data_IF_340296871460
#
_entry.id   IF_340296871460
#
_cell.length_a   1.000
_cell.length_b   1.000
_cell.length_c   1.000
_cell.angle_alpha   90.00
_cell.angle_beta   90.00
_cell.angle_gamma   90.00
#
_symmetry.space_group_name_H-M   'P 1'
#
loop_
_entity.id
_entity.type
_entity.pdbx_description
1 polymer ?
#
# COMPACT_ATOMS: atom_id res chain seq x y z
N UNK A 1 2.42 9.51 18.91
CA UNK A 1 1.71 10.10 18.09
C UNK A 1 0.73 11.64 18.53
N UNK A 2 1.72 12.74 17.66
CA UNK A 2 1.15 14.07 17.57
C UNK A 2 0.65 14.57 16.43
N UNK A 3 -0.54 15.32 16.17
CA UNK A 3 -1.37 15.86 15.18
C UNK A 3 -0.30 17.01 14.45
N UNK A 4 0.24 16.54 13.32
CA UNK A 4 0.68 18.50 11.93
C UNK A 4 -0.34 19.17 11.77
N UNK A 5 -0.88 20.15 11.86
CA UNK A 5 -1.96 20.76 11.59
C UNK A 5 -1.01 22.66 11.89
N UNK A 6 -1.66 23.12 10.68
CA UNK A 6 -2.57 23.25 9.36
C UNK A 6 -1.72 22.06 8.56
N UNK A 7 -1.96 21.65 7.86
CA UNK A 7 -1.69 20.98 6.55
C UNK A 7 -1.20 21.56 5.36
N UNK A 8 0.14 22.57 5.61
CA UNK A 8 1.12 23.37 4.96
C UNK A 8 2.44 22.95 4.79
N UNK A 9 3.18 22.90 3.89
CA UNK A 9 4.61 22.82 3.05
C UNK A 9 5.57 23.78 4.46
N UNK A 10 5.46 24.28 4.86
CA UNK A 10 6.40 25.17 5.69
C UNK A 10 6.36 24.46 7.12
N UNK A 11 5.30 24.04 7.59
CA UNK A 11 5.05 23.46 8.64
C UNK A 11 5.70 21.83 8.80
N UNK A 12 4.87 20.90 7.98
CA UNK A 12 5.31 19.52 7.08
C UNK A 12 6.85 19.39 7.01
N UNK A 13 7.38 20.17 6.12
CA UNK A 13 8.82 20.09 5.95
C UNK A 13 9.96 20.14 6.84
N UNK A 14 9.90 20.56 8.50
CA UNK A 14 10.81 20.18 9.77
C UNK A 14 10.55 19.17 10.19
N UNK A 15 9.05 18.12 9.87
CA UNK A 15 9.43 16.78 10.50
C UNK A 15 10.21 15.78 9.21
N UNK A 16 10.91 16.49 8.26
CA UNK A 16 11.20 15.63 6.97
C UNK A 16 12.73 14.79 8.05
N UNK A 17 12.48 13.09 7.40
CA UNK A 17 12.82 11.90 8.10
C UNK A 17 12.55 11.73 9.63
N UNK A 18 11.70 11.85 10.04
CA UNK A 18 10.68 11.14 10.85
C UNK A 18 9.46 10.47 10.40
N UNK A 19 8.90 9.21 11.27
CA UNK A 19 7.67 8.52 10.59
C UNK A 19 6.48 8.82 10.87
N UNK A 20 5.37 9.12 9.62
CA UNK A 20 4.33 9.49 9.87
C UNK A 20 3.53 8.63 9.39
N UNK A 21 2.41 8.64 9.81
CA UNK A 21 0.90 8.06 9.37
C UNK A 21 -0.23 9.52 8.52
N UNK A 22 -0.29 9.13 7.60
CA UNK A 22 -1.39 9.82 6.89
C UNK A 22 -2.80 9.24 6.99
N UNK A 23 -3.61 9.99 6.86
CA UNK A 23 -4.67 9.24 6.71
C UNK A 23 -5.98 10.36 5.51
N UNK A 24 -5.88 9.91 5.06
CA UNK A 24 -7.06 10.09 3.38
C UNK A 24 -8.23 10.63 3.90
N UNK A 25 -8.62 11.29 3.01
CA UNK A 25 -10.11 11.48 2.98
C UNK A 25 -11.01 10.34 2.90
N UNK A 26 -10.80 9.46 1.86
CA UNK A 26 -11.50 7.70 1.84
C UNK A 26 -11.10 6.81 3.14
N UNK A 27 -10.13 7.34 4.32
CA UNK A 27 -10.05 6.79 5.55
C UNK A 27 -9.37 6.11 5.64
N UNK A 28 -8.30 5.70 4.22
CA UNK A 28 -7.30 4.93 4.13
C UNK A 28 -5.93 5.24 5.27
N UNK A 29 -5.02 4.34 5.53
CA UNK A 29 -4.17 5.23 6.18
C UNK A 29 -2.47 4.53 5.69
N UNK A 30 -2.17 5.63 5.48
CA UNK A 30 -0.51 5.13 4.87
C UNK A 30 0.45 5.82 5.84
N UNK A 31 1.74 4.81 6.64
CA UNK A 31 2.78 5.17 7.15
C UNK A 31 3.90 4.76 6.51
N UNK A 32 4.46 5.95 7.11
CA UNK A 32 6.56 5.91 6.39
C UNK A 32 6.68 7.40 6.81
N UNK A 33 8.20 7.04 6.07
CA UNK A 33 9.05 8.13 6.81
C UNK A 33 9.07 9.38 5.93
N UNK A 34 8.66 9.94 6.11
CA UNK A 34 8.32 11.56 5.08
C UNK A 34 10.14 11.82 5.06
N UNK A 35 10.10 11.86 3.89
CA UNK A 35 11.49 11.90 2.97
C UNK A 35 10.75 13.64 2.78
N UNK A 36 10.38 14.28 1.69
CA UNK A 36 10.40 15.80 1.83
C UNK A 36 8.72 16.28 1.36
N UNK A 37 8.53 17.64 1.56
CA UNK A 37 7.03 17.85 1.03
C UNK A 37 7.05 19.21 0.23
N UNK A 38 6.69 19.34 -0.94
CA UNK A 38 7.25 20.34 -1.61
C UNK A 38 5.60 20.49 -3.20
N UNK A 39 5.51 21.80 -3.33
CA UNK A 39 4.52 21.83 -4.52
C UNK A 39 3.20 21.08 -4.42
N UNK A 40 2.65 20.92 -3.30
CA UNK A 40 1.56 20.55 -2.67
C UNK A 40 1.65 18.80 -2.46
N UNK A 41 2.92 18.36 -2.33
CA UNK A 41 2.59 16.85 -2.15
C UNK A 41 4.04 16.14 -1.60
N UNK A 42 3.37 15.29 -0.67
CA UNK A 42 3.80 14.62 0.55
C UNK A 42 4.86 13.55 -0.29
N UNK A 43 5.75 13.34 0.23
CA UNK A 43 6.66 12.04 -0.48
C UNK A 43 7.33 11.38 1.09
N UNK A 44 6.74 9.67 1.04
CA UNK A 44 7.16 9.02 2.03
C UNK A 44 8.33 8.18 1.57
N UNK A 45 9.12 7.64 1.80
CA UNK A 45 10.19 6.62 1.94
C UNK A 45 10.96 6.49 0.83
N UNK A 46 11.39 8.26 0.25
CA UNK A 46 12.10 8.51 -0.61
C UNK A 46 13.46 7.91 -0.56
N UNK A 47 14.05 7.39 -1.41
CA UNK A 47 15.93 7.07 -1.02
C UNK A 47 16.64 8.00 -2.07
N UNK A 48 17.61 8.50 -1.85
CA UNK A 48 18.73 9.34 -2.56
C UNK A 48 19.35 8.56 -3.65
N UNK A 49 18.70 8.05 -4.49
CA UNK A 49 18.52 7.70 -5.90
C UNK A 49 17.66 6.08 -6.55
N UNK A 50 16.73 6.42 -6.14
CA UNK A 50 15.87 5.30 -6.30
C UNK A 50 14.72 6.35 -6.95
N UNK A 51 15.10 6.44 -8.33
CA UNK A 51 14.09 6.77 -9.37
C UNK A 51 13.25 5.47 -9.58
N UNK A 52 12.78 5.18 -9.06
CA UNK A 52 11.52 4.52 -9.02
C UNK A 52 10.12 4.48 -9.98
N UNK A 53 9.77 4.17 -10.65
CA UNK A 53 8.36 4.12 -12.12
C UNK A 53 7.18 4.14 -10.58
N UNK A 54 6.44 5.08 -10.52
CA UNK A 54 5.13 5.07 -10.08
C UNK A 54 4.10 3.57 -11.20
N UNK A 55 4.09 2.55 -10.98
CA UNK A 55 3.29 2.00 -11.54
C UNK A 55 1.70 1.74 -10.93
N UNK A 56 0.69 2.52 -11.16
CA UNK A 56 -0.22 2.54 -10.94
C UNK A 56 -0.97 1.29 -10.82
N UNK A 57 -1.09 0.28 -9.85
CA UNK A 57 -1.46 -0.79 -9.81
C UNK A 57 -3.05 -0.58 -9.61
N UNK A 58 -3.67 -0.56 -11.22
CA UNK A 58 -5.12 -0.96 -11.11
C UNK A 58 -5.48 -2.17 -10.70
N UNK A 59 -6.30 -2.65 -9.92
CA UNK A 59 -6.99 -4.02 -10.40
C UNK A 59 -7.52 -4.43 -11.35
N UNK A 60 -6.82 -5.18 -12.12
CA UNK A 60 -7.53 -5.83 -13.39
C UNK A 60 -8.06 -7.40 -13.09
N UNK A 61 -9.05 -7.52 -12.97
CA UNK A 61 -9.87 -8.92 -12.42
C UNK A 61 -9.61 -9.72 -13.89
N UNK A 62 -9.32 -10.82 -13.49
CA UNK A 62 -9.66 -12.02 -14.28
C UNK A 62 -9.55 -12.14 -16.10
N UNK A 63 -8.66 -13.15 -16.54
CA UNK A 63 -9.11 -14.56 -17.59
C UNK A 63 -8.05 -14.99 -17.69
N UNK A 64 -7.83 -16.33 -17.50
CA UNK A 64 -7.36 -17.49 -18.17
C UNK A 64 -8.24 -18.16 -19.28
N UNK A 65 -7.85 -18.17 -20.67
CA UNK A 65 -8.01 -18.91 -21.76
C UNK A 65 -7.43 -20.08 -21.77
N UNK A 66 -8.45 -21.60 -21.85
CA UNK A 66 -7.59 -23.03 -22.10
C UNK A 66 -8.67 -23.97 -22.01
N UNK A 67 -8.79 -23.98 -23.05
CA UNK A 67 -10.05 -25.85 -23.60
C UNK A 67 -9.58 -26.86 -22.55
N UNK A 68 -10.46 -27.86 -22.56
CA UNK A 68 -10.72 -28.72 -23.13
C UNK A 68 -11.96 -29.69 -22.41
N UNK A 69 -12.60 -30.25 -23.67
CA UNK A 69 -14.02 -31.28 -23.62
C UNK A 69 -13.53 -32.26 -22.34
N UNK A 70 -14.88 -32.85 -21.92
CA UNK A 70 -14.87 -33.58 -21.28
C UNK A 70 -16.69 -33.81 -20.55
N UNK A 71 -17.01 -35.56 -20.78
CA UNK A 71 -18.66 -35.69 -20.67
C UNK A 71 -19.24 -35.34 -19.31
N UNK A 72 -20.64 -34.84 -19.02
CA UNK A 72 -21.76 -35.71 -18.76
C UNK A 72 -21.34 -36.47 -16.98
N UNK A 73 -22.55 -36.08 -15.85
CA UNK A 73 -23.35 -36.88 -15.92
C UNK A 73 -24.00 -35.67 -14.55
N UNK A 74 -25.55 -35.83 -14.10
CA UNK A 74 -26.25 -35.08 -13.32
C UNK A 74 -26.13 -35.78 -12.10
N UNK A 75 -25.92 -35.14 -11.47
CA UNK A 75 -26.32 -35.22 -9.73
C UNK A 75 -26.06 -34.04 -8.98
N UNK A 76 -27.69 -33.75 -8.59
CA UNK A 76 -28.09 -32.73 -6.99
C UNK A 76 -26.72 -33.09 -5.85
N UNK A 77 -26.12 -32.11 -5.16
CA UNK A 77 -25.71 -32.49 -4.08
C UNK A 77 -25.67 -30.87 -3.09
N UNK A 78 -26.10 -30.68 -2.34
CA UNK A 78 -25.91 -29.73 -1.52
C UNK A 78 -25.14 -28.72 -1.78
N UNK A 79 -25.08 -26.85 -1.59
CA UNK A 79 -24.66 -25.78 -1.25
C UNK A 79 -23.42 -26.22 0.08
N UNK A 80 -22.41 -26.92 0.29
CA UNK A 80 -21.45 -26.93 0.56
C UNK A 80 -20.91 -25.73 0.67
N UNK A 81 -21.04 -24.44 1.98
CA UNK A 81 -19.88 -23.17 1.85
C UNK A 81 -18.35 -23.81 1.37
N UNK A 82 -17.90 -22.70 0.67
CA UNK A 82 -16.35 -23.00 -0.10
C UNK A 82 -16.30 -22.19 1.07
N UNK A 83 -15.71 -22.47 2.36
CA UNK A 83 -14.82 -21.65 2.92
C UNK A 83 -13.19 -21.63 2.15
N UNK A 84 -12.72 -20.74 1.66
CA UNK A 84 -11.65 -20.96 1.22
C UNK A 84 -10.92 -20.30 1.82
N UNK A 85 -9.84 -21.62 2.74
CA UNK A 85 -8.97 -21.25 3.93
C UNK A 85 -7.65 -21.20 2.73
N UNK A 86 -7.18 -19.59 2.93
CA UNK A 86 -5.57 -19.62 2.34
C UNK A 86 -5.01 -20.65 3.24
N UNK A 87 -4.25 -21.16 1.78
CA UNK A 87 -3.34 -22.74 2.16
C UNK A 87 -1.78 -21.56 3.50
N UNK A 88 -1.63 -21.79 4.46
CA UNK A 88 -0.76 -21.81 5.65
C UNK A 88 0.35 -22.67 5.00
N UNK A 89 1.07 -21.30 4.03
CA UNK A 89 2.52 -21.87 3.24
C UNK A 89 3.51 -21.06 4.52
N UNK A 90 4.01 -22.26 5.07
CA UNK A 90 5.32 -22.19 6.22
C UNK A 90 6.48 -21.76 5.43
N UNK A 91 6.14 -21.38 4.18
CA UNK A 91 7.80 -21.06 3.21
C UNK A 91 7.65 -19.27 2.50
N UNK A 92 6.19 -18.57 2.64
CA UNK A 92 5.79 -17.39 2.39
C UNK A 92 6.81 -16.18 3.27
N UNK A 93 7.82 -17.15 3.61
CA UNK A 93 8.93 -15.89 4.23
C UNK A 93 10.23 -15.99 2.75
N UNK A 94 9.98 -15.41 1.75
CA UNK A 94 10.51 -15.09 0.79
C UNK A 94 11.74 -13.93 1.35
N UNK A 95 12.27 -14.49 2.36
CA UNK A 95 14.04 -13.72 3.05
C UNK A 95 14.80 -13.36 1.63
N UNK A 96 14.41 -12.44 1.07
CA UNK A 96 14.98 -11.90 0.70
C UNK A 96 16.05 -10.31 1.11
N UNK A 97 17.38 -10.60 1.18
CA UNK A 97 18.67 -10.34 2.00
C UNK A 97 18.89 -9.01 1.53
N UNK A 98 17.79 -8.13 0.97
CA UNK A 98 18.34 -6.72 0.03
C UNK A 98 17.53 -5.88 0.37
N UNK A 99 17.84 -5.60 1.99
CA UNK A 99 17.10 -3.82 1.91
C UNK A 99 15.59 -4.12 2.61
N UNK A 100 15.67 -5.16 4.47
CA UNK A 100 14.67 -4.24 5.32
C UNK A 100 13.80 -3.04 4.79
N UNK A 101 13.08 -2.41 4.18
CA UNK A 101 12.17 -1.26 4.39
C UNK A 101 10.67 -1.61 5.01
N UNK A 102 11.19 -1.33 6.07
CA UNK A 102 9.74 -1.40 7.16
C UNK A 102 8.84 -0.40 6.56
N UNK A 103 8.76 0.70 5.80
CA UNK A 103 7.67 0.76 4.89
C UNK A 103 7.56 0.94 3.60
N UNK A 104 8.11 -0.25 3.00
CA UNK A 104 7.67 -0.49 1.69
C UNK A 104 8.89 1.03 0.73
N UNK A 105 8.19 1.12 -0.60
CA UNK A 105 8.90 1.80 -1.67
C UNK A 105 8.63 3.43 -1.44
N UNK A 106 8.92 4.17 -2.36
CA UNK A 106 8.27 5.49 -1.99
C UNK A 106 6.91 5.79 -2.69
N UNK A 107 6.43 6.32 -2.08
CA UNK A 107 4.60 6.84 -2.22
C UNK A 107 4.47 8.80 -2.12
N UNK A 108 4.64 8.57 -2.71
CA UNK A 108 4.06 10.41 -3.35
C UNK A 108 2.17 10.86 -2.96
N UNK A 109 1.78 11.66 -2.44
CA UNK A 109 0.40 11.80 -2.04
C UNK A 109 -0.01 13.28 -2.07
N UNK A 110 -0.86 14.08 -2.81
CA UNK A 110 -0.92 15.36 -2.55
C UNK A 110 -2.06 15.82 -1.76
N UNK A 111 -1.45 16.79 -0.91
CA UNK A 111 -1.71 17.36 0.38
C UNK A 111 -3.50 17.62 0.36
N UNK A 112 -3.84 17.62 -0.93
CA UNK A 112 -5.56 18.15 -1.02
C UNK A 112 -6.31 16.67 -1.11
N UNK A 113 -5.25 15.39 -0.71
CA UNK A 113 -5.96 13.77 -0.50
C UNK A 113 -6.01 13.51 0.92
N UNK A 114 -5.26 14.62 2.08
CA UNK A 114 -4.76 14.14 3.42
C UNK A 114 -6.12 15.05 3.69
N UNK A 115 -6.73 14.22 4.82
CA UNK A 115 -7.73 14.35 5.59
C UNK A 115 -6.58 15.12 7.29
N UNK A 116 -5.99 14.07 7.38
CA UNK A 116 -4.93 14.21 8.40
C UNK A 116 -3.41 13.79 8.39
N UNK A 117 -2.64 14.19 9.46
CA UNK A 117 -1.54 13.91 9.38
C UNK A 117 -0.78 13.94 10.43
N UNK A 118 -0.15 12.67 11.02
CA UNK A 118 -0.03 12.63 12.62
C UNK A 118 1.57 11.85 12.64
N UNK A 119 2.77 12.62 13.33
CA UNK A 119 3.92 12.33 13.35
C UNK A 119 3.97 11.00 14.97
N UNK A 120 4.40 9.98 14.25
CA UNK A 120 4.92 8.55 14.99
C UNK A 120 5.93 8.88 15.59
N UNK A 121 5.99 9.78 16.85
CA UNK A 121 6.93 9.49 17.76
C UNK A 121 6.34 8.58 19.21
#
# INVERSE_FOLDING_TARGET
MEQIYPLEEGVISRFCGMPVCIVTHDGARHVGVLSHCRGGKLTLNEEPGAQTLAETETPKAGQAKGKHKGKASKKTKEKVAQTQAYPYDPYYYNYNPGYYRPYGGAFAIDLALIAFLFLLI
#
